data_IF_072371267935
#
_entry.id   IF_072371267935
#
_cell.length_a   1.000
_cell.length_b   1.000
_cell.length_c   1.000
_cell.angle_alpha   90.00
_cell.angle_beta   90.00
_cell.angle_gamma   90.00
#
_symmetry.space_group_name_H-M   'P 1'
#
loop_
_entity.id
_entity.type
_entity.pdbx_description
1 polymer ?
#
# COMPACT_ATOMS: atom_id res chain seq x y z
N UNK A 1 12.74 9.22 -0.35
CA UNK A 1 11.74 8.45 -1.52
C UNK A 1 11.61 7.61 -1.44
N UNK A 2 10.26 6.91 -1.05
CA UNK A 2 9.75 5.92 -0.41
C UNK A 2 9.84 4.12 -1.47
N UNK A 3 9.66 3.22 -0.90
CA UNK A 3 9.48 1.81 -1.71
C UNK A 3 8.49 1.92 -2.43
N UNK A 4 6.84 2.80 -1.78
CA UNK A 4 5.62 2.71 -2.90
C UNK A 4 6.32 4.24 -4.16
N UNK A 5 6.96 5.36 -3.81
CA UNK A 5 7.71 6.34 -4.90
C UNK A 5 8.41 5.66 -5.61
N UNK A 6 9.39 4.95 -5.44
CA UNK A 6 10.20 3.56 -6.71
C UNK A 6 9.14 3.17 -7.20
N UNK A 7 8.39 2.37 -6.76
CA UNK A 7 7.64 1.68 -7.63
C UNK A 7 6.74 1.81 -8.70
N UNK A 8 6.31 3.38 -8.12
CA UNK A 8 5.56 3.94 -9.03
C UNK A 8 6.07 4.71 -10.70
N UNK A 9 7.65 5.45 -9.47
CA UNK A 9 8.46 5.62 -10.73
C UNK A 9 9.04 4.83 -11.62
N UNK A 10 8.81 3.43 -11.53
CA UNK A 10 9.17 1.93 -12.34
C UNK A 10 8.39 2.25 -13.59
N UNK A 11 6.98 2.44 -13.32
CA UNK A 11 5.51 2.55 -14.21
C UNK A 11 5.48 1.18 -15.26
N UNK A 12 5.38 0.76 -16.37
CA UNK A 12 6.32 -0.25 -17.42
C UNK A 12 7.30 -0.50 -16.83
N UNK A 13 8.08 -0.60 -16.54
CA UNK A 13 9.11 -1.29 -15.97
C UNK A 13 8.90 -2.22 -15.10
N UNK A 14 8.28 -1.48 -13.77
CA UNK A 14 7.93 -2.95 -13.16
C UNK A 14 6.61 -3.77 -13.41
N UNK A 15 6.27 -3.98 -14.28
CA UNK A 15 5.62 -5.40 -14.98
C UNK A 15 6.79 -5.88 -15.82
N UNK A 16 7.86 -5.36 -16.74
CA UNK A 16 9.02 -6.26 -17.18
C UNK A 16 9.61 -7.10 -15.86
N UNK A 17 10.25 -6.17 -14.62
CA UNK A 17 10.90 -6.99 -13.57
C UNK A 17 10.07 -8.07 -12.88
N UNK A 18 8.75 -8.14 -12.78
CA UNK A 18 7.61 -9.17 -12.29
C UNK A 18 7.71 -10.22 -13.54
N UNK A 19 7.91 -10.13 -14.43
CA UNK A 19 7.50 -10.82 -15.63
C UNK A 19 9.44 -11.37 -15.78
N UNK A 20 9.94 -10.82 -15.21
CA UNK A 20 11.74 -11.76 -15.36
C UNK A 20 12.05 -12.03 -13.72
N UNK A 21 10.92 -12.17 -13.05
CA UNK A 21 11.29 -12.61 -11.62
C UNK A 21 12.00 -12.13 -10.86
N UNK A 22 12.40 -10.73 -10.85
CA UNK A 22 13.24 -9.90 -10.46
C UNK A 22 12.63 -8.90 -8.86
N UNK A 23 11.02 -8.99 -9.67
CA UNK A 23 10.80 -8.39 -8.25
C UNK A 23 8.81 -9.33 -8.05
N UNK A 24 8.84 -9.85 -6.52
CA UNK A 24 8.05 -10.92 -6.08
C UNK A 24 6.53 -10.83 -6.81
N UNK A 25 5.76 -11.03 -7.26
CA UNK A 25 4.44 -11.36 -7.67
C UNK A 25 3.46 -10.32 -6.87
N UNK A 26 3.98 -10.55 -5.57
CA UNK A 26 2.98 -10.27 -4.00
C UNK A 26 2.85 -8.91 -3.76
N UNK A 27 4.55 -8.26 -4.37
CA UNK A 27 4.38 -7.02 -4.54
C UNK A 27 3.61 -6.17 -5.40
N UNK A 28 2.57 -6.60 -6.30
CA UNK A 28 1.65 -5.81 -7.28
C UNK A 28 -0.06 -6.06 -6.02
N UNK A 29 0.19 -6.88 -4.88
CA UNK A 29 -1.02 -6.90 -4.55
C UNK A 29 -0.48 -5.72 -3.00
N UNK A 30 0.30 -5.75 -2.68
CA UNK A 30 0.55 -4.35 -1.22
C UNK A 30 0.53 -3.33 -2.29
N UNK A 31 0.91 -2.85 -3.46
CA UNK A 31 0.88 -1.97 -3.99
C UNK A 31 -0.79 -1.37 -4.19
N UNK A 32 -1.51 -2.36 -4.56
CA UNK A 32 -2.82 -2.26 -4.50
C UNK A 32 -3.69 -1.83 -3.17
N UNK A 33 -2.82 -2.39 -1.76
CA UNK A 33 -3.46 -2.48 -0.73
C UNK A 33 -2.90 -1.11 -0.36
N UNK A 34 -1.38 -0.63 -0.54
CA UNK A 34 -1.22 0.38 -0.20
C UNK A 34 -1.87 1.60 -0.52
N UNK A 35 -2.29 1.90 -2.05
CA UNK A 35 -2.93 2.69 -2.43
C UNK A 35 -4.59 2.98 -2.37
N UNK A 36 -5.11 1.82 -1.55
CA UNK A 36 -6.15 1.88 -1.16
C UNK A 36 -6.17 2.43 0.40
N UNK A 37 -5.36 1.64 0.81
CA UNK A 37 -4.56 3.17 1.93
C UNK A 37 -4.71 4.47 2.09
N UNK A 38 -4.36 4.71 1.25
CA UNK A 38 -3.88 6.24 1.04
C UNK A 38 -5.10 7.09 0.02
N UNK A 39 -6.14 6.30 -0.30
CA UNK A 39 -7.50 6.65 -0.70
C UNK A 39 -8.29 6.91 0.71
N UNK A 40 -8.23 6.05 1.75
CA UNK A 40 -8.93 5.67 2.95
C UNK A 40 -8.68 6.99 3.96
N UNK A 41 -7.04 6.91 4.12
CA UNK A 41 -6.90 8.06 4.82
C UNK A 41 -7.02 9.53 4.17
N UNK A 42 -6.80 9.88 2.89
CA UNK A 42 -7.98 11.22 1.95
C UNK A 42 -9.40 11.19 3.09
N UNK A 43 -9.57 9.72 2.88
CA UNK A 43 -10.97 10.21 3.06
C UNK A 43 -11.66 10.72 5.43
N UNK A 44 -10.44 9.82 5.59
CA UNK A 44 -10.45 10.32 7.14
C UNK A 44 -10.13 11.49 7.39
N UNK A 45 -8.79 12.21 6.50
CA UNK A 45 -8.48 13.50 6.88
C UNK A 45 -9.62 14.51 6.08
N UNK A 46 -10.28 14.57 5.33
CA UNK A 46 -11.39 15.22 4.59
C UNK A 46 -13.02 14.81 6.16
N UNK A 47 -12.78 14.10 6.06
CA UNK A 47 -14.22 13.95 6.96
C UNK A 47 -14.02 13.78 8.73
N UNK A 48 -12.99 13.52 8.72
CA UNK A 48 -12.44 14.00 10.79
C UNK A 48 -11.48 14.95 10.72
N UNK A 49 -10.86 15.35 9.74
CA UNK A 49 -10.05 16.57 10.16
C UNK A 49 -8.40 16.14 11.10
N UNK A 50 -8.81 14.69 10.51
CA UNK A 50 -7.11 13.94 11.22
C UNK A 50 -7.10 12.48 10.25
N UNK A 51 -5.78 12.46 10.45
CA UNK A 51 -5.45 11.18 9.72
C UNK A 51 -5.79 9.76 10.68
N UNK A 52 -6.69 8.86 10.67
CA UNK A 52 -6.68 8.11 11.60
C UNK A 52 -6.37 6.56 10.71
N UNK A 53 -4.46 6.98 11.09
CA UNK A 53 -3.87 5.26 10.47
C UNK A 53 -4.42 4.33 10.87
N UNK A 54 -4.59 3.89 11.99
CA UNK A 54 -4.92 2.89 12.48
C UNK A 54 -6.20 1.97 12.06
N UNK A 55 -7.08 3.51 11.81
CA UNK A 55 -8.60 2.82 11.34
C UNK A 55 -8.64 2.73 10.09
N UNK A 56 -7.72 3.48 9.23
CA UNK A 56 -7.69 3.30 7.54
C UNK A 56 -7.22 1.52 7.84
N UNK A 57 -6.04 1.74 8.29
CA UNK A 57 -5.37 0.28 7.95
C UNK A 57 -6.40 -0.90 8.32
N UNK A 58 -7.15 -0.77 9.27
CA UNK A 58 -8.11 -1.66 9.56
C UNK A 58 -9.29 -1.90 8.74
N UNK A 59 -10.08 -0.59 8.24
CA UNK A 59 -10.75 -0.74 6.85
C UNK A 59 -10.54 -1.23 5.44
N UNK A 60 -8.87 -1.42 5.09
CA UNK A 60 -8.66 -2.02 4.17
C UNK A 60 -8.10 -3.63 4.40
N UNK A 61 -7.46 -3.61 5.12
CA UNK A 61 -7.70 -5.02 5.57
C UNK A 61 -8.87 -5.76 5.97
N UNK A 62 -9.80 -5.06 6.67
CA UNK A 62 -11.20 -5.84 5.97
C UNK A 62 -11.33 -5.88 4.51
N UNK A 63 -11.74 -4.81 3.87
CA UNK A 63 -11.91 -4.67 2.60
C UNK A 63 -11.27 -6.20 1.69
N UNK A 64 -10.16 -6.31 1.84
CA UNK A 64 -8.96 -6.91 0.83
C UNK A 64 -8.95 -8.43 2.03
N UNK A 65 -9.75 -8.86 2.76
CA UNK A 65 -9.16 -9.70 3.31
C UNK A 65 -8.26 -10.57 3.99
N UNK A 66 -7.04 -9.62 4.55
CA UNK A 66 -6.13 -9.71 5.05
C UNK A 66 -6.01 -8.81 6.41
N UNK A 67 -5.06 -9.70 7.26
CA UNK A 67 -4.94 -9.23 8.44
C UNK A 67 -4.56 -7.71 8.87
N UNK A 68 -4.93 -7.30 9.53
CA UNK A 68 -4.41 -5.71 9.98
C UNK A 68 -3.07 -5.99 10.29
N UNK A 69 -2.01 -6.70 10.75
CA UNK A 69 -0.98 -7.22 11.12
C UNK A 69 -0.34 -7.30 9.40
N UNK A 70 -0.97 -7.68 8.50
CA UNK A 70 -0.32 -7.70 7.35
C UNK A 70 -0.15 -6.36 6.49
N UNK A 71 -1.27 -5.45 6.88
CA UNK A 71 -1.74 -4.15 6.39
C UNK A 71 -0.67 -3.22 7.15
N UNK A 72 -0.27 -3.56 8.35
CA UNK A 72 0.76 -2.73 8.79
C UNK A 72 2.12 -3.25 8.33
N UNK A 73 2.05 -4.32 8.27
CA UNK A 73 3.59 -5.14 7.68
C UNK A 73 3.92 -4.31 6.04
N UNK A 74 2.70 -3.72 5.18
CA UNK A 74 2.92 -3.71 4.22
C UNK A 74 2.95 -2.06 4.73
N UNK A 75 2.30 -1.20 4.77
CA UNK A 75 2.68 0.29 5.48
C UNK A 75 3.94 0.84 5.59
N UNK A 76 4.59 -0.26 6.25
CA UNK A 76 5.87 -0.29 6.86
C UNK A 76 6.82 -0.43 5.70
N UNK A 77 6.60 -1.45 4.81
CA UNK A 77 7.38 -1.71 3.61
C UNK A 77 6.85 -0.67 2.80
N UNK A 78 6.12 -0.15 2.41
CA UNK A 78 6.05 0.78 1.44
C UNK A 78 6.44 2.29 2.08
N UNK A 79 6.48 2.32 3.36
CA UNK A 79 7.06 3.83 3.44
C UNK A 79 8.46 4.11 4.05
N UNK A 80 9.08 2.55 4.23
CA UNK A 80 10.53 2.80 4.36
C UNK A 80 11.40 3.01 5.62
N UNK A 81 10.22 2.77 6.59
CA UNK A 81 10.65 2.66 8.03
C UNK A 81 11.09 1.04 8.25
#
# INVERSE_FOLDING_TARGET
>A
MNRYQTITSLGDNFMKLMGKNLIPIHILDWKVYYEAYLKEMEYQQKHFKKPRKTHAAGCVAEQYKITERTMFNIISFMEGS
#
